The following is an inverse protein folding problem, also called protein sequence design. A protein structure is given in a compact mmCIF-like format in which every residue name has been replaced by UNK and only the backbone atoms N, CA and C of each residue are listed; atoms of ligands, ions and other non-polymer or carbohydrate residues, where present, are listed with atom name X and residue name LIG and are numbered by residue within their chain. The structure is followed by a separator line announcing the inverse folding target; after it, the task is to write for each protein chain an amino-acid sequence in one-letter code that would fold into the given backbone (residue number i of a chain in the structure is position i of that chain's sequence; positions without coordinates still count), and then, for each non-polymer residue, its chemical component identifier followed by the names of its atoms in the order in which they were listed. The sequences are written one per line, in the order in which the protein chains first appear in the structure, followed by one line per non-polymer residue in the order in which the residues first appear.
data_IF_688745841095
#
_entry.id   IF_688745841095
#
_cell.length_a   1.000
_cell.length_b   1.000
_cell.length_c   1.000
_cell.angle_alpha   90.00
_cell.angle_beta   90.00
_cell.angle_gamma   90.00
#
_symmetry.space_group_name_H-M   'P 1'
#
loop_
_entity.id
_entity.type
_entity.pdbx_description
1 polymer ?
#
# COMPACT_ATOMS: atom_id res chain seq x y z
N UNK A 1 2.07 -2.57 36.34
CA UNK A 1 0.56 -3.18 36.72
C UNK A 1 0.39 -4.48 36.21
N UNK A 2 0.30 -5.67 36.53
CA UNK A 2 0.25 -6.99 36.57
C UNK A 2 -1.19 -6.95 35.90
N UNK A 3 -1.40 -8.27 34.87
CA UNK A 3 -2.00 -8.82 34.01
C UNK A 3 -3.02 -8.98 34.83
N UNK A 4 -3.46 -8.99 35.97
CA UNK A 4 -4.60 -9.12 36.90
C UNK A 4 -5.02 -7.84 37.45
N UNK A 5 -4.32 -7.04 37.49
CA UNK A 5 -4.98 -5.44 37.35
C UNK A 5 -5.31 -4.80 36.38
N UNK A 6 -5.23 -5.22 35.26
CA UNK A 6 -5.65 -4.81 33.89
C UNK A 6 -5.77 -5.63 32.76
N UNK A 7 -6.48 -6.77 32.84
CA UNK A 7 -7.03 -7.94 31.68
C UNK A 7 -7.12 -7.45 30.52
N UNK A 8 -7.05 -5.91 30.64
CA UNK A 8 -7.74 -5.74 29.17
C UNK A 8 -6.29 -5.55 27.95
N UNK A 9 -6.56 -6.13 27.09
CA UNK A 9 -4.98 -5.36 26.05
C UNK A 9 -5.91 -5.06 24.76
N UNK A 10 -5.74 -3.81 24.11
CA UNK A 10 -6.50 -3.38 22.82
C UNK A 10 -5.17 -3.53 21.72
N UNK A 11 -5.71 -4.09 20.95
CA UNK A 11 -4.82 -4.46 20.07
C UNK A 11 -5.41 -4.12 18.32
N UNK A 12 -4.95 -2.96 17.46
CA UNK A 12 -5.19 -2.08 16.24
C UNK A 12 -5.39 -3.56 15.18
N UNK A 13 -5.93 -3.49 14.37
CA UNK A 13 -6.54 -4.54 13.37
C UNK A 13 -5.82 -4.37 12.12
N UNK A 14 -4.98 -3.43 12.31
CA UNK A 14 -3.74 -2.99 11.18
C UNK A 14 -2.85 -3.71 10.71
N UNK A 15 -2.84 -3.54 9.44
CA UNK A 15 -1.37 -4.84 9.06
C UNK A 15 -0.77 -3.57 7.61
N UNK A 16 0.30 -3.18 7.84
CA UNK A 16 0.81 -2.18 7.42
C UNK A 16 2.51 -3.54 7.22
N UNK A 17 3.34 -2.98 5.46
CA UNK A 17 4.03 -4.01 5.77
C UNK A 17 5.72 -3.22 4.71
N UNK A 18 5.22 -1.88 5.06
CA UNK A 18 6.19 -1.13 4.44
C UNK A 18 7.38 -1.34 4.99
N UNK A 19 7.53 -0.76 6.65
CA UNK A 19 8.37 -1.18 7.29
C UNK A 19 9.94 -2.46 6.91
N UNK A 20 9.04 -3.61 6.77
CA UNK A 20 10.15 -4.82 6.53
C UNK A 20 10.21 -4.97 5.03
N UNK A 21 9.32 -4.41 4.13
CA UNK A 21 9.74 -3.92 2.67
C UNK A 21 11.31 -3.22 2.66
N UNK A 22 10.76 -1.53 3.34
CA UNK A 22 11.64 -1.13 3.48
C UNK A 22 13.26 -1.41 4.23
N UNK A 23 12.87 -2.21 5.16
CA UNK A 23 14.29 -2.51 5.86
C UNK A 23 15.08 -4.01 4.88
N UNK A 24 13.89 -4.75 4.16
CA UNK A 24 14.90 -5.05 3.10
C UNK A 24 15.49 -5.33 2.21
N UNK A 25 15.03 -3.83 1.84
CA UNK A 25 15.57 -3.36 0.55
C UNK A 25 17.11 -2.63 0.69
N UNK A 26 16.85 -1.92 2.27
CA UNK A 26 18.07 -1.12 3.12
C UNK A 26 18.90 -2.70 3.54
N UNK A 27 18.82 -3.51 3.87
CA UNK A 27 20.01 -4.77 4.07
C UNK A 27 20.27 -5.33 2.87
N UNK A 28 19.74 -5.15 1.20
CA UNK A 28 19.91 -5.84 0.09
C UNK A 28 20.97 -4.45 -0.38
N UNK A 29 20.84 -3.63 -0.22
CA UNK A 29 21.49 -2.34 -0.35
C UNK A 29 22.68 -2.65 0.08
N UNK A 30 23.41 -3.35 1.28
CA UNK A 30 24.48 -3.46 1.69
C UNK A 30 24.28 -2.20 3.74
N UNK A 31 23.09 -1.89 3.59
CA UNK A 31 22.96 -1.37 4.68
C UNK A 31 23.37 -2.12 6.38
N UNK A 32 24.67 -1.43 7.30
CA UNK A 32 24.42 -2.41 8.38
C UNK A 32 23.24 -1.93 9.44
N UNK A 33 23.91 -3.07 10.49
CA UNK A 33 22.94 -2.63 11.84
C UNK A 33 23.31 -1.34 12.07
N UNK A 34 24.33 -0.30 12.62
CA UNK A 34 24.74 1.13 12.81
C UNK A 34 24.37 2.24 11.58
N UNK A 35 23.48 1.87 10.71
CA UNK A 35 23.30 2.79 9.46
C UNK A 35 21.51 2.60 9.52
N UNK A 36 21.07 1.52 10.14
CA UNK A 36 19.67 1.76 9.62
C UNK A 36 19.05 2.55 10.79
N UNK A 37 18.44 3.29 10.17
CA UNK A 37 17.19 4.47 12.18
C UNK A 37 16.52 3.34 12.36
N UNK A 38 16.49 3.36 13.77
CA UNK A 38 15.35 2.32 14.32
C UNK A 38 14.14 2.65 14.48
N UNK A 39 14.13 3.93 13.79
CA UNK A 39 12.65 4.21 13.80
C UNK A 39 12.30 3.94 12.38
N UNK A 40 12.95 2.99 11.36
CA UNK A 40 12.43 2.47 10.46
C UNK A 40 11.81 0.55 10.53
N UNK A 41 11.97 0.83 11.73
CA UNK A 41 11.65 -0.92 11.76
C UNK A 41 10.60 -1.21 12.95
N UNK A 42 9.66 -1.32 12.33
CA UNK A 42 8.32 -1.69 13.24
C UNK A 42 8.39 -3.04 13.84
N UNK A 43 7.95 -3.18 14.82
CA UNK A 43 8.09 -4.81 14.92
C UNK A 43 7.14 -5.71 14.32
N UNK A 44 5.20 -5.04 14.90
CA UNK A 44 4.54 -5.13 14.35
C UNK A 44 4.29 -5.63 12.47
N UNK A 45 4.48 -5.16 12.02
CA UNK A 45 5.02 -5.09 10.70
C UNK A 45 5.57 -6.35 10.15
N UNK A 46 7.22 -5.95 11.01
CA UNK A 46 7.78 -7.72 10.99
C UNK A 46 7.33 -8.77 10.54
N UNK A 47 6.52 -8.80 12.12
CA UNK A 47 5.40 -9.98 12.53
C UNK A 47 4.89 -9.94 10.97
N UNK A 48 3.82 -8.92 10.95
CA UNK A 48 2.66 -9.34 9.92
C UNK A 48 2.61 -9.28 8.67
N UNK A 49 4.08 -9.26 8.20
CA UNK A 49 4.97 -9.06 6.70
C UNK A 49 4.30 -10.57 5.80
N UNK A 50 4.62 -11.45 6.58
CA UNK A 50 4.65 -12.91 5.98
C UNK A 50 3.27 -13.46 6.00
N UNK A 51 2.70 -14.14 5.41
CA UNK A 51 1.71 -14.93 4.94
C UNK A 51 1.51 -16.02 6.48
N UNK A 52 0.87 -16.65 7.01
CA UNK A 52 1.00 -17.41 8.09
C UNK A 52 -0.56 -18.56 7.28
N UNK A 53 -0.05 -19.76 7.32
CA UNK A 53 -1.68 -20.39 7.21
C UNK A 53 -2.59 -20.40 8.79
N UNK A 54 -2.91 -19.40 8.22
CA UNK A 54 -3.90 -19.64 9.23
C UNK A 54 -5.97 -19.58 9.57
N UNK A 55 -6.50 -20.44 9.98
CA UNK A 55 -7.78 -21.40 9.52
C UNK A 55 -8.54 -19.57 8.90
N UNK A 56 -9.40 -19.83 7.94
CA UNK A 56 -10.27 -19.07 7.19
C UNK A 56 -11.74 -19.10 8.24
N UNK A 57 -12.36 -17.95 8.27
CA UNK A 57 -13.87 -18.02 9.12
C UNK A 57 -14.45 -19.23 8.27
N UNK A 58 -15.05 -19.54 9.53
CA UNK A 58 -16.61 -20.84 9.06
C UNK A 58 -17.40 -19.88 8.27
N UNK A 59 -18.44 -20.79 7.82
CA UNK A 59 -19.22 -19.80 6.55
C UNK A 59 -20.34 -19.49 7.42
N UNK A 60 -20.30 -18.14 7.44
CA UNK A 60 -21.22 -17.15 7.94
C UNK A 60 -20.59 -16.80 9.25
N UNK A 61 -19.06 -16.68 9.60
CA UNK A 61 -18.26 -16.23 10.44
C UNK A 61 -17.40 -15.23 9.88
N UNK A 62 -17.81 -13.98 10.38
CA UNK A 62 -17.01 -12.66 10.04
C UNK A 62 -15.12 -12.65 9.62
N UNK A 63 -15.14 -13.88 11.22
CA UNK A 63 -13.52 -13.61 11.06
C UNK A 63 -13.50 -15.19 11.80
N UNK A 64 -12.05 -15.65 11.74
CA UNK A 64 -11.46 -16.53 12.81
C UNK A 64 -11.02 -16.11 13.37
N UNK A 65 -10.22 -16.64 14.69
CA UNK A 65 -9.05 -16.27 15.65
C UNK A 65 -8.35 -17.88 15.89
N UNK A 66 -7.16 -18.12 15.52
CA UNK A 66 -6.00 -19.39 16.09
C UNK A 66 -5.42 -18.36 16.92
N UNK A 67 -5.06 -19.08 18.25
CA UNK A 67 -4.39 -18.86 19.46
C UNK A 67 -3.35 -20.05 19.26
N UNK A 68 -2.14 -19.84 19.89
CA UNK A 68 -0.84 -20.41 20.16
C UNK A 68 -0.02 -20.01 21.72
N UNK A 69 -0.08 -20.81 22.52
CA UNK A 69 0.68 -20.86 23.46
C UNK A 69 1.96 -21.21 23.65
N UNK A 70 3.04 -21.01 24.30
CA UNK A 70 4.51 -21.79 24.25
C UNK A 70 5.16 -21.11 25.42
N UNK A 71 6.61 -21.76 25.42
CA UNK A 71 7.27 -21.17 26.60
C UNK A 71 8.00 -19.92 25.73
N UNK A 72 7.83 -18.65 26.55
CA UNK A 72 9.02 -18.00 26.30
C UNK A 72 10.31 -17.81 26.14
N UNK A 73 10.79 -17.47 24.61
CA UNK A 73 12.68 -17.94 24.80
C UNK A 73 13.30 -16.82 25.68
N UNK A 74 12.71 -15.55 26.09
CA UNK A 74 13.79 -14.38 26.41
C UNK A 74 12.83 -13.99 27.96
N UNK A 75 11.72 -14.73 28.55
CA UNK A 75 11.40 -14.86 29.71
C UNK A 75 10.45 -15.81 30.19
N UNK A 76 11.38 -16.99 31.15
CA UNK A 76 11.32 -18.29 31.57
C UNK A 76 9.66 -17.85 32.71
N UNK A 77 9.01 -17.27 33.06
CA UNK A 77 8.20 -16.71 33.58
C UNK A 77 7.02 -16.20 33.33
N UNK A 78 7.18 -16.23 32.01
CA UNK A 78 5.84 -16.16 31.00
C UNK A 78 5.50 -16.95 29.98
N UNK A 79 4.26 -17.50 29.14
CA UNK A 79 4.16 -17.72 27.69
C UNK A 79 4.25 -16.80 27.05
N UNK A 80 4.61 -16.91 25.97
CA UNK A 80 4.48 -16.30 24.35
C UNK A 80 2.95 -16.91 23.95
N UNK A 81 2.22 -15.81 23.83
CA UNK A 81 1.05 -16.40 23.11
C UNK A 81 1.00 -15.94 21.87
N UNK A 82 0.57 -16.56 20.80
CA UNK A 82 0.56 -15.91 19.17
C UNK A 82 -0.93 -15.85 19.08
N UNK A 83 -2.19 -15.00 18.33
CA UNK A 83 -2.98 -14.48 18.24
C UNK A 83 -3.27 -14.28 16.83
N UNK A 84 -3.56 -15.01 16.03
CA UNK A 84 -3.91 -14.87 14.29
C UNK A 84 -5.19 -14.56 14.36
N UNK A 85 -5.80 -13.54 13.59
CA UNK A 85 -6.69 -12.83 12.97
C UNK A 85 -7.31 -12.63 11.82
N UNK A 86 -8.20 -13.94 11.41
CA UNK A 86 -8.12 -13.73 9.85
C UNK A 86 -9.82 -13.62 8.78
N UNK A 87 -9.91 -12.60 8.31
CA UNK A 87 -11.47 -12.30 8.01
C UNK A 87 -11.96 -12.94 6.92
N UNK A 88 -12.78 -12.76 6.64
CA UNK A 88 -13.23 -13.55 5.29
C UNK A 88 -13.33 -12.28 4.23
N UNK A 89 -12.67 -13.50 3.27
CA UNK A 89 -13.09 -12.29 1.97
C UNK A 89 -14.66 -11.68 2.03
N UNK A 90 -15.18 -10.33 2.21
CA UNK A 90 -16.40 -10.04 1.66
C UNK A 90 -16.22 -9.96 -0.03
N UNK A 91 -17.01 -11.26 -0.30
CA UNK A 91 -17.49 -11.66 -1.69
C UNK A 91 -18.66 -9.83 -2.15
N UNK A 92 -17.91 -8.87 -1.80
CA UNK A 92 -18.92 -7.85 -2.77
C UNK A 92 -18.16 -7.86 -4.02
N UNK A 93 -18.55 -7.61 -5.12
CA UNK A 93 -18.23 -7.44 -6.05
C UNK A 93 -18.07 -6.03 -5.86
N UNK A 94 -16.65 -5.39 -5.81
CA UNK A 94 -16.35 -3.99 -5.31
C UNK A 94 -16.88 -2.99 -6.30
N UNK A 95 -17.91 -1.85 -6.17
CA UNK A 95 -18.36 -1.32 -7.27
C UNK A 95 -17.29 -0.86 -8.12
N UNK A 96 -17.25 -0.24 -9.09
CA UNK A 96 -16.48 0.23 -10.56
C UNK A 96 -15.16 1.36 -9.68
N UNK A 97 -14.10 1.22 -9.76
CA UNK A 97 -13.40 2.28 -9.00
C UNK A 97 -12.98 3.10 -9.98
N UNK A 98 -13.45 4.40 -9.42
CA UNK A 98 -12.52 5.85 -10.22
C UNK A 98 -10.83 6.34 -9.54
N UNK A 99 -10.31 5.85 -10.40
CA UNK A 99 -8.29 5.92 -9.83
C UNK A 99 -8.24 7.35 -10.97
N UNK A 100 -7.75 8.65 -9.73
CA UNK A 100 -7.05 9.84 -9.95
C UNK A 100 -5.52 9.40 -9.99
N UNK A 101 -4.53 9.12 -10.28
CA UNK A 101 -2.98 8.82 -10.16
C UNK A 101 -2.24 10.83 -10.19
N UNK A 102 -1.87 11.16 -9.00
CA UNK A 102 -1.53 12.15 -8.97
C UNK A 102 -0.33 11.87 -9.09
N UNK A 103 0.67 12.29 -10.14
CA UNK A 103 2.74 11.75 -9.82
C UNK A 103 3.19 13.01 -10.26
N UNK A 104 4.44 13.23 -9.28
CA UNK A 104 5.55 14.44 -9.33
C UNK A 104 6.14 13.34 -10.30
N UNK A 105 6.53 14.23 -11.04
CA UNK A 105 7.80 14.16 -12.37
C UNK A 105 8.60 15.11 -12.50
N UNK A 106 8.77 15.90 -10.94
CA UNK A 106 10.18 16.58 -11.05
C UNK A 106 11.69 16.07 -11.17
N UNK A 107 12.25 16.63 -11.39
CA UNK A 107 13.59 16.40 -11.32
C UNK A 107 14.35 15.95 -10.21
N UNK A 108 13.95 15.84 -9.23
CA UNK A 108 14.24 14.98 -7.82
C UNK A 108 13.86 13.48 -8.36
N UNK A 109 12.67 13.36 -9.63
CA UNK A 109 12.11 12.09 -9.15
C UNK A 109 13.07 11.08 -10.28
N UNK A 110 14.17 11.04 -10.83
CA UNK A 110 14.91 10.90 -11.95
C UNK A 110 15.70 9.37 -11.40
N UNK A 111 16.29 9.31 -10.02
CA UNK A 111 16.83 8.73 -9.32
C UNK A 111 15.86 7.23 -9.72
N UNK A 112 16.94 6.24 -9.95
CA UNK A 112 16.67 4.68 -9.95
C UNK A 112 15.42 4.50 -9.25
N UNK A 113 15.21 5.02 -7.58
CA UNK A 113 14.53 4.30 -6.15
C UNK A 113 13.40 5.08 -6.34
N UNK A 114 12.74 6.14 -7.56
CA UNK A 114 11.86 6.91 -7.10
C UNK A 114 10.75 6.57 -8.38
N UNK A 115 10.62 7.63 -9.50
CA UNK A 115 9.46 7.17 -10.80
C UNK A 115 9.94 6.07 -11.30
N UNK A 116 11.41 5.52 -11.67
CA UNK A 116 11.40 3.91 -12.43
C UNK A 116 10.51 3.11 -11.50
N UNK A 117 10.55 3.02 -9.64
CA UNK A 117 9.44 1.97 -9.06
C UNK A 117 8.64 2.34 -9.02
N UNK A 118 8.06 4.24 -9.01
CA UNK A 118 6.51 4.31 -9.31
C UNK A 118 6.10 3.39 -10.21
N UNK A 119 6.97 3.84 -11.47
CA UNK A 119 5.93 3.16 -12.74
C UNK A 119 5.94 1.46 -12.68
N UNK A 120 6.57 1.13 -12.57
CA UNK A 120 6.58 -0.34 -11.98
C UNK A 120 5.50 -0.55 -10.93
N UNK A 121 5.15 -0.15 -9.96
CA UNK A 121 4.39 -0.02 -8.95
C UNK A 121 2.78 0.45 -9.63
N UNK A 122 3.22 1.74 -10.23
CA UNK A 122 1.58 2.12 -11.58
C UNK A 122 0.71 0.67 -12.29
N UNK A 123 2.28 0.45 -13.02
CA UNK A 123 2.03 -0.99 -13.89
C UNK A 123 1.21 -2.32 -13.26
N UNK A 124 1.85 -2.30 -12.01
CA UNK A 124 1.20 -3.73 -11.23
C UNK A 124 -0.06 -3.33 -10.62
N UNK A 125 -0.53 -2.22 -10.50
CA UNK A 125 -1.95 -1.28 -10.34
C UNK A 125 -2.92 -1.68 -11.23
N UNK A 126 -2.63 -0.98 -12.42
CA UNK A 126 -3.37 -1.55 -13.88
C UNK A 126 -3.59 -2.36 -14.22
N UNK A 127 -2.97 -3.30 -14.19
CA UNK A 127 -2.68 -4.23 -14.47
C UNK A 127 -3.97 -5.42 -13.45
N UNK A 128 -4.35 -4.97 -12.87
CA UNK A 128 -5.16 -5.60 -11.79
C UNK A 128 -7.24 -4.71 -12.15
N UNK A 129 -7.03 -3.84 -13.14
CA UNK A 129 -8.43 -3.61 -13.07
C UNK A 129 -9.21 -4.01 -14.16
N UNK A 130 -10.48 -3.44 -13.96
CA UNK A 130 -11.53 -4.24 -14.72
C UNK A 130 -11.72 -2.96 -15.52
N UNK A 131 -12.83 -4.04 -16.83
CA UNK A 131 -12.99 -2.75 -17.97
C UNK A 131 -14.43 -1.53 -17.28
N UNK A 132 -14.99 -2.04 -16.13
CA UNK A 132 -15.81 -0.96 -15.57
C UNK A 132 -15.13 -0.06 -14.94
N UNK A 133 -13.72 -0.36 -14.06
CA UNK A 133 -12.80 0.99 -14.08
C UNK A 133 -12.71 2.24 -14.11
N UNK A 134 -11.78 3.07 -14.50
CA UNK A 134 -11.57 4.56 -14.79
C UNK A 134 -10.16 4.75 -14.50
N UNK A 135 -9.41 5.00 -14.81
CA UNK A 135 -8.08 5.71 -14.95
C UNK A 135 -7.70 6.88 -15.50
N UNK A 136 -7.06 7.81 -14.20
CA UNK A 136 -7.14 9.29 -14.86
C UNK A 136 -5.04 9.40 -14.07
N UNK A 137 -4.32 9.99 -14.98
CA UNK A 137 -3.08 10.01 -14.78
C UNK A 137 -3.24 11.90 -14.97
N UNK A 138 -2.28 12.55 -13.68
CA UNK A 138 -1.87 13.75 -13.59
C UNK A 138 -0.67 13.68 -13.34
N UNK A 139 -0.20 14.88 -13.85
CA UNK A 139 1.65 14.89 -13.75
C UNK A 139 1.43 16.30 -12.85
N UNK A 140 2.38 16.47 -12.65
CA UNK A 140 3.07 17.57 -11.74
C UNK A 140 4.75 17.95 -11.64
N UNK A 141 5.01 19.12 -11.99
CA UNK A 141 6.83 19.72 -11.84
C UNK A 141 6.99 20.97 -12.04
N UNK A 142 5.59 21.77 -11.65
CA UNK A 142 5.82 23.36 -11.71
C UNK A 142 4.77 23.64 -12.56
N UNK A 143 4.44 22.85 -13.79
CA UNK A 143 3.03 22.90 -14.50
C UNK A 143 2.01 21.53 -14.68
N UNK A 144 1.28 21.75 -14.48
CA UNK A 144 0.06 20.43 -14.45
C UNK A 144 -0.45 19.83 -15.52
N UNK A 145 -0.84 18.52 -15.71
CA UNK A 145 -1.21 18.19 -17.40
C UNK A 145 -1.36 16.69 -16.77
N UNK A 146 -2.50 16.72 -17.28
CA UNK A 146 -3.44 15.58 -17.48
C UNK A 146 -3.06 14.77 -18.41
N UNK A 147 -1.96 14.17 -18.34
CA UNK A 147 -1.77 12.96 -19.18
C UNK A 147 -2.42 11.75 -19.64
N UNK A 148 -3.34 11.17 -18.92
CA UNK A 148 -4.50 10.31 -18.95
C UNK A 148 -5.62 10.79 -18.45
N UNK A 149 -6.98 11.07 -19.27
CA UNK A 149 -8.37 11.02 -18.55
C UNK A 149 -9.10 9.96 -18.71
N UNK A 150 -9.35 9.41 -17.68
CA UNK A 150 -10.59 8.59 -17.71
C UNK A 150 -10.57 7.00 -18.78
N UNK A 151 -9.31 6.72 -19.02
CA UNK A 151 -9.40 5.81 -19.50
C UNK A 151 -9.85 4.30 -18.76
N UNK A 152 -10.42 3.49 -19.77
CA UNK A 152 -11.05 2.59 -19.36
C UNK A 152 -9.68 1.26 -18.43
N UNK A 153 -9.99 0.32 -17.52
CA UNK A 153 -9.25 -0.53 -17.38
C UNK A 153 -8.78 -1.86 -17.90
N UNK A 154 -9.71 -1.72 -19.04
CA UNK A 154 -9.56 -2.91 -19.90
C UNK A 154 -8.26 -2.38 -20.94
N UNK A 155 -8.29 -0.73 -20.99
CA UNK A 155 -7.06 -0.47 -22.09
C UNK A 155 -5.62 -0.21 -21.86
N UNK A 156 -5.27 -1.45 -20.85
CA UNK A 156 -4.10 -1.48 -20.46
C UNK A 156 -3.01 -1.05 -21.04
N UNK A 157 -2.39 -1.41 -22.32
CA UNK A 157 -1.64 -0.79 -22.92
C UNK A 157 -1.59 0.37 -23.24
N UNK A 158 -3.04 1.12 -23.57
CA UNK A 158 -3.06 2.41 -23.85
C UNK A 158 -2.00 2.98 -22.41
N UNK A 159 -2.86 2.52 -21.36
CA UNK A 159 -2.38 3.04 -19.34
C UNK A 159 -0.88 2.60 -19.57
N UNK A 160 -0.53 1.87 -19.72
CA UNK A 160 1.40 1.29 -20.04
C UNK A 160 1.84 2.01 -20.55
N UNK A 161 1.52 2.66 -22.06
CA UNK A 161 2.32 3.43 -22.81
C UNK A 161 2.47 4.77 -22.06
N UNK A 162 1.39 5.16 -21.34
CA UNK A 162 1.54 6.53 -20.75
C UNK A 162 2.40 6.48 -19.67
N UNK A 163 2.46 5.37 -18.79
CA UNK A 163 3.12 5.39 -17.84
C UNK A 163 4.67 5.00 -18.06
N UNK A 164 4.89 4.61 -18.91
CA UNK A 164 6.14 4.00 -19.53
C UNK A 164 6.84 5.56 -19.88
N UNK A 165 5.82 6.35 -20.38
CA UNK A 165 6.38 7.94 -21.14
C UNK A 165 6.73 9.27 -19.88
N UNK A 166 6.39 8.75 -18.75
CA UNK A 166 6.25 9.70 -17.94
C UNK A 166 7.61 10.08 -17.72
N UNK A 167 8.55 11.52 -17.00
CA UNK A 167 10.02 11.70 -17.52
C UNK A 167 10.06 12.50 -16.41
N UNK A 168 11.26 12.14 -15.84
CA UNK A 168 11.43 13.81 -14.66
C UNK A 168 12.04 14.43 -15.14
N UNK A 169 11.79 15.43 -15.19
CA UNK A 169 11.99 16.87 -15.82
C UNK A 169 11.26 18.09 -14.88
N UNK A 170 11.82 19.48 -14.60
CA UNK A 170 10.83 20.44 -13.87
C UNK A 170 11.19 20.46 -12.49
N UNK A 171 10.63 21.72 -11.88
CA UNK A 171 10.86 22.10 -10.45
C UNK A 171 9.34 21.52 -9.53
N UNK A 172 9.56 21.55 -8.54
CA UNK A 172 8.07 21.46 -7.46
C UNK A 172 7.41 22.12 -7.47
N UNK A 173 6.04 22.13 -7.68
CA UNK A 173 4.80 22.70 -7.41
C UNK A 173 3.61 21.72 -7.07
N UNK A 174 3.67 21.66 -5.98
CA UNK A 174 2.48 19.85 -5.87
C UNK A 174 0.67 20.51 -5.56
N UNK A 175 0.95 22.18 -5.00
CA UNK A 175 -0.51 22.57 -4.67
C UNK A 175 -1.85 22.93 -5.83
N UNK A 176 -1.13 23.29 -6.83
CA UNK A 176 -2.07 23.03 -8.16
C UNK A 176 -2.53 22.24 -9.00
N UNK A 177 -1.46 21.35 -8.70
CA UNK A 177 -1.62 19.41 -9.26
C UNK A 177 -3.02 18.77 -8.23
N UNK A 178 -2.58 19.10 -6.96
CA UNK A 178 -4.03 18.03 -6.48
C UNK A 178 -5.58 18.86 -6.43
N UNK A 179 -5.07 20.47 -6.96
CA UNK A 179 -6.61 20.96 -7.17
C UNK A 179 -6.97 20.33 -8.79
N UNK A 180 -5.95 20.57 -9.41
CA UNK A 180 -6.53 19.67 -10.82
C UNK A 180 -7.05 18.07 -10.83
N UNK A 181 -6.26 17.18 -10.00
CA UNK A 181 -6.48 15.61 -9.80
C UNK A 181 -7.77 15.77 -8.95
N UNK A 182 -8.14 16.96 -8.49
CA UNK A 182 -9.47 16.36 -8.07
C UNK A 182 -10.70 17.05 -8.87
N UNK A 183 -10.48 18.21 -9.90
CA UNK A 183 -11.61 18.51 -10.49
C UNK A 183 -11.30 17.00 -11.81
N UNK A 184 -10.34 16.33 -12.08
CA UNK A 184 -10.32 15.15 -12.96
C UNK A 184 -10.85 14.11 -12.48
N UNK A 185 -10.69 13.85 -11.56
CA UNK A 185 -11.70 12.93 -10.30
C UNK A 185 -13.14 13.37 -10.60
N UNK A 186 -14.04 14.17 -10.24
CA UNK A 186 -14.96 15.04 -10.13
C UNK A 186 -15.72 14.49 -11.68
N UNK A 187 -14.69 15.14 -13.15
CA UNK A 187 -15.16 14.99 -14.48
C UNK A 187 -15.22 13.43 -15.02
N UNK A 188 -14.45 12.94 -13.97
CA UNK A 188 -14.30 10.79 -14.44
C UNK A 188 -15.28 10.43 -13.82
N UNK A 189 -15.82 10.78 -12.51
CA UNK A 189 -16.95 9.98 -11.76
C UNK A 189 -17.59 8.84 -12.36
N UNK A 190 -17.59 7.73 -12.09
CA UNK A 190 -18.80 6.64 -12.43
C UNK A 190 -19.76 6.72 -10.97
N UNK A 191 -20.84 6.58 -11.59
CA UNK A 191 -21.79 6.72 -11.05
C UNK A 191 -21.93 5.30 -10.10
N UNK A 192 -22.39 5.17 -9.07
CA UNK A 192 -22.13 4.17 -7.95
C UNK A 192 -20.33 3.90 -7.58
N UNK A 193 -19.74 4.72 -7.67
CA UNK A 193 -18.53 4.83 -7.57
C UNK A 193 -17.97 5.94 -5.89
#
# INVERSE_FOLDING_TARGET
MSAAEQPLSTLSADADTASYANLRRLVRSGAGLGTIDPGAVRIEEMLNYFDYDYAAPAEGEDFALTARAGACPWNAESELVVLGLTVGQAATEAPPTNLVLLVDVSGSMGDAEKLPLLKESMARIVKGLRAEDRVSIVTYSGVEEVVLKGASGDDTEAILSVINGLEAAGSTNGEAGLSMAYRVAEETHIEGA
#
